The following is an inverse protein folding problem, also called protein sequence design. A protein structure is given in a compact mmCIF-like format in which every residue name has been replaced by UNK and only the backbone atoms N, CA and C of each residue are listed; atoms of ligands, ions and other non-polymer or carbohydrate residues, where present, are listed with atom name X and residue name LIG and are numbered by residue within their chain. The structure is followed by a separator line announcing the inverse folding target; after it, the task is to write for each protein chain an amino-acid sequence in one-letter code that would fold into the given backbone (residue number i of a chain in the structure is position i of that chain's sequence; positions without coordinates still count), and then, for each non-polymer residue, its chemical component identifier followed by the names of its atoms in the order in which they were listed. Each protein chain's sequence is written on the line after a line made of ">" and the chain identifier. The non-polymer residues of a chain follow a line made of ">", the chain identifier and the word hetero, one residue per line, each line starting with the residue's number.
data_IF_559951522443
#
_entry.id   IF_559951522443
#
_cell.length_a   1.000
_cell.length_b   1.000
_cell.length_c   1.000
_cell.angle_alpha   90.00
_cell.angle_beta   90.00
_cell.angle_gamma   90.00
#
_symmetry.space_group_name_H-M   'P 1'
#
loop_
_entity.id
_entity.type
_entity.pdbx_description
1 polymer ?
#
# COMPACT_ATOMS: atom_id res chain seq x y z
N UNK A 1 22.89 -2.82 -22.44
CA UNK A 1 21.48 -3.31 -22.02
C UNK A 1 20.50 -2.16 -21.52
N UNK A 2 19.26 -2.90 -22.35
CA UNK A 2 18.06 -1.97 -21.75
C UNK A 2 17.17 -2.92 -21.37
N UNK A 3 16.27 -1.95 -20.35
CA UNK A 3 15.04 -2.97 -19.45
C UNK A 3 13.85 -2.00 -19.70
N UNK A 4 12.79 -2.61 -20.60
CA UNK A 4 11.79 -1.89 -20.54
C UNK A 4 10.93 -1.89 -19.26
N UNK A 5 10.51 -0.85 -18.05
CA UNK A 5 9.70 -1.34 -17.04
C UNK A 5 8.09 -0.54 -17.27
N UNK A 6 7.39 -1.33 -17.38
CA UNK A 6 6.10 -0.98 -17.60
C UNK A 6 5.38 -0.26 -15.99
N UNK A 7 4.92 0.79 -15.91
CA UNK A 7 3.94 1.79 -15.17
C UNK A 7 4.92 2.25 -14.14
N UNK A 8 4.69 3.35 -14.53
CA UNK A 8 5.59 4.50 -12.83
C UNK A 8 5.37 4.57 -11.72
N UNK A 9 4.44 3.65 -11.19
CA UNK A 9 4.01 3.45 -9.77
C UNK A 9 5.53 3.38 -9.07
N UNK A 10 4.98 3.19 -7.57
CA UNK A 10 5.65 2.52 -6.35
C UNK A 10 6.55 1.84 -6.89
N UNK A 11 6.72 0.43 -7.63
CA UNK A 11 7.24 -0.71 -7.75
C UNK A 11 7.75 -0.40 -9.22
N UNK A 12 7.19 0.21 -10.13
CA UNK A 12 7.87 0.93 -11.31
C UNK A 12 9.22 1.41 -10.92
N UNK A 13 9.12 2.45 -10.84
CA UNK A 13 9.98 3.64 -10.04
C UNK A 13 10.71 3.10 -9.54
N UNK A 14 10.92 2.21 -8.34
CA UNK A 14 11.84 1.59 -7.81
C UNK A 14 12.72 0.97 -8.14
N UNK A 15 11.74 0.02 -9.42
CA UNK A 15 12.59 -1.04 -10.00
C UNK A 15 13.32 -0.61 -11.24
N UNK A 16 13.04 0.91 -11.81
CA UNK A 16 13.83 1.64 -12.44
C UNK A 16 14.73 2.25 -11.91
N UNK A 17 14.88 2.55 -11.12
CA UNK A 17 16.16 3.51 -10.12
C UNK A 17 17.02 2.51 -9.56
N UNK A 18 16.72 1.25 -8.91
CA UNK A 18 17.71 -0.09 -8.90
C UNK A 18 18.32 -0.84 -10.33
N UNK A 19 17.77 -0.74 -11.32
CA UNK A 19 18.23 -0.74 -12.48
C UNK A 19 19.47 0.25 -12.93
N UNK A 20 19.16 1.57 -13.02
CA UNK A 20 19.85 2.43 -13.24
C UNK A 20 20.56 2.70 -12.79
N UNK A 21 20.51 2.85 -11.31
CA UNK A 21 22.14 2.82 -10.14
C UNK A 21 23.08 2.15 -10.70
N UNK A 22 22.71 0.52 -10.78
CA UNK A 22 23.36 -0.13 -11.25
C UNK A 22 24.03 -0.13 -12.99
N UNK A 23 24.09 1.15 -13.75
CA UNK A 23 24.29 0.97 -14.88
C UNK A 23 23.54 0.45 -15.67
N UNK A 24 22.18 -0.01 -15.57
CA UNK A 24 21.81 -0.73 -16.96
C UNK A 24 20.69 0.93 -17.08
N UNK A 25 20.46 0.99 -18.68
CA UNK A 25 19.41 2.15 -19.59
C UNK A 25 17.99 1.03 -19.03
N UNK A 26 17.42 2.09 -18.74
CA UNK A 26 15.69 1.94 -18.43
C UNK A 26 15.09 2.23 -19.62
N UNK A 27 13.94 2.43 -19.87
CA UNK A 27 12.65 2.55 -20.56
C UNK A 27 11.40 2.44 -19.53
N UNK A 28 11.10 3.54 -18.99
CA UNK A 28 10.42 3.21 -18.01
C UNK A 28 8.86 4.11 -19.07
N UNK A 29 8.07 3.49 -19.35
CA UNK A 29 6.81 3.37 -19.51
C UNK A 29 5.79 3.67 -18.98
N UNK A 30 5.16 4.84 -19.17
CA UNK A 30 3.45 5.12 -18.26
C UNK A 30 2.91 5.81 -18.68
N UNK A 31 1.79 5.62 -18.80
CA UNK A 31 -0.03 5.78 -19.55
C UNK A 31 -0.14 6.99 -19.25
N UNK A 32 0.26 7.51 -18.15
CA UNK A 32 -0.12 9.20 -17.59
C UNK A 32 0.92 10.01 -18.65
N UNK A 33 0.63 11.49 -19.01
CA UNK A 33 -0.76 12.34 -19.10
C UNK A 33 -1.40 11.77 -19.56
N UNK A 34 -1.80 10.83 -20.59
CA UNK A 34 -2.57 10.67 -21.98
C UNK A 34 -3.79 9.94 -21.14
N UNK A 35 -3.32 8.84 -20.54
CA UNK A 35 -4.80 8.18 -20.06
C UNK A 35 -4.52 7.85 -18.47
N UNK A 36 -5.66 7.88 -17.62
CA UNK A 36 -5.29 8.03 -16.21
C UNK A 36 -6.11 7.29 -15.86
N UNK A 37 -6.26 5.83 -14.59
CA UNK A 37 -7.18 4.96 -13.87
C UNK A 37 -7.85 6.13 -12.68
N UNK A 38 -9.71 5.60 -12.58
CA UNK A 38 -10.05 6.42 -11.66
C UNK A 38 -9.53 6.74 -10.67
N UNK A 39 -7.94 6.11 -10.07
CA UNK A 39 -7.44 6.32 -8.87
C UNK A 39 -6.71 7.38 -9.06
N UNK A 40 -6.09 7.57 -9.90
CA UNK A 40 -5.41 8.49 -10.04
C UNK A 40 -5.76 9.97 -10.40
N UNK A 41 -4.92 11.13 -9.67
CA UNK A 41 -5.62 12.51 -10.05
C UNK A 41 -4.52 13.55 -10.30
N UNK A 42 -2.77 13.07 -10.36
CA UNK A 42 -1.53 13.81 -10.82
C UNK A 42 -1.32 12.85 -12.11
N UNK A 43 0.03 13.73 -12.68
CA UNK A 43 0.71 12.91 -13.54
C UNK A 43 2.09 12.75 -12.91
N UNK A 44 1.95 13.05 -11.49
CA UNK A 44 3.08 12.30 -10.88
C UNK A 44 3.18 10.70 -10.58
N UNK A 45 4.70 10.31 -10.58
CA UNK A 45 4.62 9.08 -10.20
C UNK A 45 4.86 8.45 -8.87
N UNK A 46 4.17 7.30 -9.20
CA UNK A 46 4.30 6.75 -7.26
C UNK A 46 3.15 7.47 -6.69
N UNK A 47 2.15 7.89 -6.87
CA UNK A 47 0.55 8.42 -6.55
C UNK A 47 0.54 7.59 -5.90
N UNK A 48 0.43 8.14 -4.45
CA UNK A 48 -0.48 7.46 -3.18
C UNK A 48 -2.17 7.59 -3.24
N UNK A 49 -2.57 6.31 -3.97
CA UNK A 49 -4.22 6.49 -4.38
C UNK A 49 -5.28 6.44 -3.22
N UNK A 50 -4.96 5.48 -2.03
CA UNK A 50 -6.13 5.38 -1.43
C UNK A 50 -5.43 5.69 -0.04
N UNK A 51 -4.43 6.38 0.52
CA UNK A 51 -3.63 6.56 1.99
C UNK A 51 -2.51 7.36 1.38
N UNK A 52 -2.06 8.67 2.17
CA UNK A 52 -0.79 8.78 2.42
C UNK A 52 0.20 8.00 3.71
N UNK A 53 -0.16 7.00 3.78
CA UNK A 53 0.42 6.31 5.13
C UNK A 53 1.11 5.32 4.70
N UNK A 54 2.62 5.10 5.13
CA UNK A 54 2.64 4.16 4.71
C UNK A 54 3.01 2.59 5.89
N UNK A 55 1.99 2.69 6.98
CA UNK A 55 1.67 2.40 8.09
C UNK A 55 2.93 2.45 9.26
N UNK A 56 2.77 1.79 10.11
CA UNK A 56 3.46 1.26 11.29
C UNK A 56 5.40 1.53 11.00
N UNK A 57 5.99 2.58 11.18
CA UNK A 57 7.27 2.73 11.21
C UNK A 57 8.20 1.70 12.49
N UNK A 58 7.66 1.34 13.17
CA UNK A 58 8.51 0.66 14.75
C UNK A 58 9.18 -0.90 14.18
N UNK A 59 9.90 -1.05 14.78
CA UNK A 59 10.67 -2.59 13.94
C UNK A 59 9.87 -3.97 14.70
N UNK A 60 9.00 -3.49 15.91
CA UNK A 60 8.27 -4.83 16.19
C UNK A 60 7.30 -5.22 15.65
N UNK A 61 6.37 -3.91 13.99
CA UNK A 61 5.83 -4.42 13.27
C UNK A 61 6.20 -4.70 12.19
N UNK A 62 6.21 -5.45 11.42
CA UNK A 62 7.19 -6.75 10.02
C UNK A 62 7.38 -5.74 8.90
N UNK A 63 6.01 -4.46 8.85
CA UNK A 63 6.01 -3.33 7.71
C UNK A 63 7.16 -2.62 7.85
N UNK A 64 7.62 -2.57 9.45
CA UNK A 64 8.45 -1.51 9.75
C UNK A 64 9.72 -1.90 9.66
N UNK A 65 9.73 -2.88 10.19
CA UNK A 65 11.26 -4.05 9.41
C UNK A 65 11.63 -3.98 8.27
N UNK A 66 10.49 -4.34 7.34
CA UNK A 66 10.60 -4.12 5.64
C UNK A 66 11.08 -2.79 5.58
N UNK A 67 10.33 -1.72 6.02
CA UNK A 67 11.39 -0.69 5.46
C UNK A 67 12.67 0.05 5.71
N UNK A 68 12.62 -0.74 6.98
CA UNK A 68 14.28 -0.76 7.44
C UNK A 68 14.90 -1.45 6.94
N UNK A 69 14.93 -2.67 6.50
CA UNK A 69 15.71 -2.72 5.48
C UNK A 69 15.64 -2.22 3.84
N UNK A 70 14.54 -1.90 3.86
CA UNK A 70 14.81 -1.04 2.55
C UNK A 70 15.84 -0.06 2.28
N UNK A 71 15.35 0.68 3.63
CA UNK A 71 16.27 1.92 3.65
C UNK A 71 17.93 1.85 3.69
N UNK A 72 18.62 0.48 4.61
CA UNK A 72 19.67 0.01 4.60
C UNK A 72 19.75 0.15 3.07
N UNK A 73 19.32 -0.82 2.10
CA UNK A 73 19.78 -1.14 0.94
C UNK A 73 19.42 -0.41 0.07
N UNK A 74 19.01 1.43 0.06
CA UNK A 74 18.96 2.56 -0.51
C UNK A 74 17.99 2.65 -1.38
N UNK A 75 16.38 2.11 -1.20
CA UNK A 75 15.50 2.48 -1.63
C UNK A 75 15.31 3.53 -1.75
N UNK A 76 14.95 4.11 -3.04
CA UNK A 76 13.87 5.67 -3.53
C UNK A 76 12.97 5.91 -3.15
N UNK A 77 12.46 5.09 -2.79
CA UNK A 77 10.70 5.29 -2.39
C UNK A 77 10.47 5.58 -1.02
N UNK A 78 11.86 4.62 0.48
CA UNK A 78 12.20 5.09 1.28
C UNK A 78 12.66 6.35 1.93
N UNK A 79 13.48 6.61 0.77
CA UNK A 79 14.55 7.82 0.70
C UNK A 79 13.79 9.13 0.53
N UNK A 80 12.81 8.92 -0.59
CA UNK A 80 11.18 10.20 -0.56
C UNK A 80 10.89 9.69 0.27
N UNK A 81 10.10 9.25 1.00
CA UNK A 81 9.16 9.14 2.32
C UNK A 81 9.73 9.33 3.26
N UNK A 82 11.10 9.26 3.57
CA UNK A 82 11.77 10.20 4.55
C UNK A 82 11.88 11.57 4.43
N UNK A 83 11.88 12.06 3.17
CA UNK A 83 12.01 13.76 2.90
C UNK A 83 10.90 14.33 3.21
N UNK A 84 9.70 13.79 2.90
CA UNK A 84 8.18 14.41 2.79
C UNK A 84 7.26 14.29 3.86
N UNK A 85 8.00 13.34 4.71
CA UNK A 85 7.54 12.39 6.12
C UNK A 85 6.45 14.22 6.58
N UNK A 86 5.39 13.41 6.99
CA UNK A 86 4.17 14.30 8.07
C UNK A 86 4.08 13.65 9.20
N UNK A 87 3.92 14.26 10.43
CA UNK A 87 3.43 13.59 11.56
C UNK A 87 1.91 12.57 11.19
N UNK A 88 2.44 11.51 12.56
CA UNK A 88 1.47 10.66 11.77
C UNK A 88 1.93 9.34 13.30
N UNK A 89 2.34 10.01 14.31
CA UNK A 89 2.63 9.12 15.62
C UNK A 89 3.24 8.16 15.51
N UNK A 90 3.25 7.06 15.39
CA UNK A 90 4.35 5.73 15.32
C UNK A 90 3.88 5.23 13.74
N UNK A 91 3.55 5.93 12.65
CA UNK A 91 3.68 5.73 11.25
C UNK A 91 4.35 6.87 10.35
N UNK A 92 5.08 6.21 9.55
CA UNK A 92 5.33 6.50 8.60
C UNK A 92 4.52 7.04 7.77
N UNK A 93 3.95 8.36 7.14
CA UNK A 93 2.86 9.03 6.98
C UNK A 93 3.79 10.09 5.75
N UNK A 94 3.19 10.40 4.84
CA UNK A 94 4.02 11.54 3.79
C UNK A 94 3.04 13.29 3.30
N UNK A 95 3.58 13.78 3.43
CA UNK A 95 2.80 14.25 1.67
C UNK A 95 2.74 14.21 0.72
N UNK A 96 1.46 13.51 0.81
CA UNK A 96 1.23 12.86 -0.69
C UNK A 96 1.39 13.33 -2.10
N UNK A 97 1.54 14.86 -2.42
CA UNK A 97 2.09 15.60 -3.50
C UNK A 97 3.20 15.79 -3.33
N UNK A 98 4.39 16.27 -2.12
CA UNK A 98 5.60 16.94 -2.33
C UNK A 98 6.01 14.99 -2.21
N UNK A 99 5.52 14.13 -1.65
CA UNK A 99 6.16 12.80 -2.34
C UNK A 99 6.47 12.26 -3.48
N UNK A 100 4.87 12.02 -4.33
CA UNK A 100 4.92 11.50 -5.61
C UNK A 100 5.43 12.73 -6.73
N UNK A 101 5.98 13.57 -6.11
CA UNK A 101 6.43 15.13 -7.13
C UNK A 101 7.96 14.38 -7.10
N UNK A 102 8.75 14.31 -5.72
CA UNK A 102 10.09 14.52 -5.74
C UNK A 102 10.41 13.08 -6.13
N UNK A 103 9.57 11.89 -6.10
CA UNK A 103 9.47 10.87 -6.92
C UNK A 103 10.10 11.03 -8.47
N UNK A 104 8.86 11.75 -9.00
CA UNK A 104 9.10 11.68 -10.33
C UNK A 104 10.34 13.00 -10.60
N UNK A 105 10.72 13.51 -9.89
CA UNK A 105 12.03 14.45 -10.35
C UNK A 105 13.03 13.54 -10.44
N UNK A 106 13.42 12.68 -9.15
CA UNK A 106 14.28 11.66 -9.20
C UNK A 106 14.31 10.99 -10.50
N UNK A 107 13.17 10.06 -11.08
CA UNK A 107 13.47 9.40 -12.23
C UNK A 107 13.43 10.24 -13.41
N UNK A 108 13.09 11.38 -13.71
CA UNK A 108 13.41 11.79 -14.63
C UNK A 108 14.53 12.61 -14.92
N UNK A 109 15.01 13.03 -13.56
CA UNK A 109 16.70 13.14 -14.23
C UNK A 109 17.64 12.54 -14.12
N UNK A 110 17.60 11.24 -13.54
CA UNK A 110 18.33 9.77 -13.69
C UNK A 110 18.85 9.81 -14.86
N UNK A 111 20.36 9.93 -15.54
CA UNK A 111 20.65 9.76 -16.59
C UNK A 111 20.40 8.26 -17.39
N UNK A 112 20.28 7.62 -16.64
CA UNK A 112 19.82 6.07 -17.33
C UNK A 112 18.57 5.59 -17.04
N UNK A 113 17.39 6.50 -17.27
CA UNK A 113 16.29 6.33 -17.30
C UNK A 113 15.98 7.48 -18.50
N UNK A 114 15.31 6.38 -19.10
CA UNK A 114 14.18 7.40 -19.96
C UNK A 114 13.13 7.01 -19.74
N UNK A 115 12.21 8.26 -19.79
CA UNK A 115 10.75 8.16 -19.68
C UNK A 115 9.88 7.92 -20.81
N UNK A 116 8.64 7.42 -21.70
CA UNK A 116 8.34 7.39 -22.43
C UNK A 116 6.95 7.45 -22.11
N UNK A 117 5.70 8.15 -22.19
CA UNK A 117 4.50 8.81 -21.90
C UNK A 117 3.51 7.96 -23.11
N UNK A 118 2.68 7.18 -22.69
CA UNK A 118 1.71 6.58 -23.37
C UNK A 118 1.36 4.77 -23.00
N UNK A 119 -0.08 4.52 -23.21
CA UNK A 119 -0.31 3.46 -22.83
C UNK A 119 0.40 2.19 -23.66
N UNK A 120 0.65 1.11 -22.85
CA UNK A 120 1.52 -0.26 -23.22
C UNK A 120 0.37 -1.11 -23.41
N UNK A 121 0.11 -1.79 -24.48
CA UNK A 121 -1.11 -2.65 -25.08
C UNK A 121 -0.45 -3.99 -25.24
N UNK A 122 1.04 -3.87 -25.74
CA UNK A 122 1.72 -5.17 -25.41
C UNK A 122 2.94 -5.62 -24.76
N UNK A 123 3.45 -6.60 -24.90
CA UNK A 123 4.72 -6.78 -24.27
C UNK A 123 5.90 -6.87 -25.27
N UNK A 124 6.73 -5.59 -24.59
CA UNK A 124 7.82 -5.33 -25.68
C UNK A 124 8.56 -6.40 -26.08
N UNK A 125 9.45 -6.45 -26.68
CA UNK A 125 10.70 -7.26 -26.84
C UNK A 125 11.92 -7.35 -25.92
N UNK A 126 12.97 -8.17 -25.73
CA UNK A 126 14.05 -8.06 -24.96
C UNK A 126 13.50 -8.19 -23.14
N UNK A 127 13.97 -7.30 -22.48
CA UNK A 127 13.97 -7.50 -20.68
C UNK A 127 12.88 -6.46 -20.69
N UNK A 128 11.32 -7.02 -19.84
CA UNK A 128 10.57 -6.44 -19.38
C UNK A 128 10.04 -6.56 -18.07
N UNK A 129 9.84 -5.47 -17.33
CA UNK A 129 9.30 -5.56 -16.04
C UNK A 129 8.04 -5.03 -15.99
N UNK A 130 6.83 -5.87 -15.66
CA UNK A 130 5.78 -5.57 -15.75
C UNK A 130 5.19 -5.13 -14.14
N UNK A 131 5.12 -3.66 -13.93
CA UNK A 131 4.87 -2.88 -12.93
C UNK A 131 3.59 -2.09 -13.05
N UNK A 132 2.84 -2.23 -13.94
CA UNK A 132 1.52 -1.50 -14.24
C UNK A 132 0.87 -1.93 -13.12
N UNK A 133 0.64 -2.02 -11.77
CA UNK A 133 -0.18 -2.10 -10.87
C UNK A 133 -1.49 -3.01 -10.53
N UNK A 134 -2.30 -2.94 -9.82
CA UNK A 134 -3.53 -3.51 -9.85
C UNK A 134 -4.42 -2.45 -10.86
N UNK A 135 -4.65 -1.37 -10.89
CA UNK A 135 -5.31 -1.03 -12.19
C UNK A 135 -4.76 -0.78 -13.42
N UNK A 136 -3.98 -2.14 -13.41
CA UNK A 136 -3.68 -1.94 -15.18
C UNK A 136 -4.68 -1.86 -15.98
N UNK A 137 -4.40 -1.47 -17.27
CA UNK A 137 -5.26 -0.64 -18.51
C UNK A 137 -5.80 -2.18 -18.72
N UNK A 138 -7.38 -1.98 -19.69
CA UNK A 138 -7.86 -3.27 -20.38
C UNK A 138 -6.73 -3.68 -21.26
N UNK A 139 -6.42 -2.98 -21.84
CA UNK A 139 -5.71 -3.46 -23.11
C UNK A 139 -4.48 -4.27 -22.45
N UNK A 140 -3.89 -3.48 -21.88
CA UNK A 140 -2.29 -4.94 -21.12
C UNK A 140 -3.22 -5.94 -20.46
N UNK A 141 -4.17 -5.87 -19.73
CA UNK A 141 -4.81 -7.12 -18.85
C UNK A 141 -5.01 -8.06 -19.74
N UNK A 142 -5.67 -7.77 -20.83
CA UNK A 142 -6.15 -8.61 -21.69
C UNK A 142 -5.29 -9.55 -22.67
N UNK A 143 -4.25 -8.92 -22.57
CA UNK A 143 -2.78 -9.12 -23.38
C UNK A 143 -1.98 -9.93 -22.05
N UNK A 144 -2.07 -9.78 -20.87
CA UNK A 144 -1.40 -10.25 -20.00
C UNK A 144 -2.09 -11.44 -20.00
N UNK A 145 -3.41 -11.33 -19.92
CA UNK A 145 -4.69 -13.31 -19.73
C UNK A 145 -3.90 -13.70 -21.30
N UNK A 146 -3.70 -13.57 -22.15
CA UNK A 146 -3.44 -14.26 -23.42
C UNK A 146 -2.30 -15.10 -23.22
N UNK A 147 -0.90 -14.36 -22.13
CA UNK A 147 0.50 -14.47 -21.99
C UNK A 147 0.33 -15.50 -21.58
N UNK A 148 -0.42 -15.38 -20.14
CA UNK A 148 -0.31 -16.10 -18.74
C UNK A 148 -1.69 -17.32 -18.79
N UNK A 149 -2.13 -17.60 -19.87
CA UNK A 149 -3.29 -18.52 -19.80
C UNK A 149 -4.76 -18.19 -19.18
N UNK A 150 -5.83 -18.06 -19.65
CA UNK A 150 -7.11 -17.37 -18.95
C UNK A 150 -7.32 -17.31 -17.64
N UNK A 151 -6.98 -18.69 -16.88
CA UNK A 151 -7.07 -18.81 -15.25
C UNK A 151 -6.06 -17.99 -14.75
N UNK A 152 -5.01 -17.67 -15.06
CA UNK A 152 -4.22 -17.12 -14.14
C UNK A 152 -4.19 -15.66 -12.99
N UNK A 153 -5.42 -15.39 -14.18
CA UNK A 153 -5.63 -13.64 -13.40
C UNK A 153 -6.63 -13.87 -12.67
N UNK A 154 -6.18 -13.37 -11.08
CA UNK A 154 -7.78 -13.29 -10.15
C UNK A 154 -7.54 -11.86 -10.54
N UNK A 155 -9.00 -11.83 -9.30
CA UNK A 155 -9.39 -10.41 -9.15
C UNK A 155 -9.89 -10.32 -7.81
N UNK A 156 -9.91 -9.01 -7.62
CA UNK A 156 -10.68 -8.75 -6.28
C UNK A 156 -11.24 -6.79 -6.27
N UNK A 157 -11.35 -6.91 -5.42
CA UNK A 157 -12.03 -5.12 -5.25
C UNK A 157 -11.47 -4.51 -4.18
N UNK A 158 -11.06 -3.33 -4.35
CA UNK A 158 -10.68 -2.57 -3.49
C UNK A 158 -10.79 -0.47 -3.27
N UNK A 159 -11.42 -0.29 -1.89
CA UNK A 159 -11.90 0.85 -1.49
C UNK A 159 -10.50 1.99 -0.82
N UNK A 160 -11.11 2.96 -1.51
CA UNK A 160 -10.60 4.47 -1.10
C UNK A 160 -11.03 5.05 -0.11
N UNK A 161 -10.65 5.56 1.34
CA UNK A 161 -10.94 6.38 2.23
C UNK A 161 -11.45 8.03 1.33
N UNK A 162 -12.35 8.71 1.75
CA UNK A 162 -12.54 10.04 1.72
C UNK A 162 -11.31 10.90 2.03
N UNK A 163 -11.14 12.31 1.61
CA UNK A 163 -10.61 13.33 2.93
C UNK A 163 -11.42 14.32 2.59
N UNK A 164 -11.39 15.09 3.77
CA UNK A 164 -12.33 16.43 4.17
C UNK A 164 -10.81 17.52 4.61
N UNK A 165 -11.51 18.74 3.88
CA UNK A 165 -11.18 19.85 4.73
C UNK A 165 -10.98 20.14 6.27
N UNK A 166 -9.63 20.41 6.72
CA UNK A 166 -9.00 20.67 8.36
C UNK A 166 -10.08 21.64 8.59
N UNK A 167 -10.13 22.51 8.15
CA UNK A 167 -11.63 24.11 8.49
C UNK A 167 -13.10 23.42 8.72
N UNK A 168 -13.54 22.47 8.12
CA UNK A 168 -14.50 21.90 8.20
C UNK A 168 -15.11 21.04 9.26
N UNK A 169 -14.11 20.72 9.68
CA UNK A 169 -14.27 19.47 11.17
C UNK A 169 -14.13 20.68 12.48
N UNK A 170 -15.74 20.16 12.78
CA UNK A 170 -16.03 20.50 14.54
C UNK A 170 -14.98 20.15 15.58
N UNK A 171 -13.82 20.96 16.09
CA UNK A 171 -13.25 20.68 16.64
C UNK A 171 -13.51 20.96 18.29
N UNK A 172 -14.90 21.83 18.73
CA UNK A 172 -15.64 21.72 19.80
C UNK A 172 -16.11 20.50 19.98
N UNK A 173 -16.44 19.67 18.97
CA UNK A 173 -16.71 18.75 18.92
C UNK A 173 -15.96 17.41 18.89
N UNK A 174 -14.73 17.68 18.60
CA UNK A 174 -13.58 16.69 18.59
C UNK A 174 -12.48 17.31 19.35
N UNK A 175 -10.86 16.27 19.23
CA UNK A 175 -9.51 16.62 20.17
C UNK A 175 -8.47 16.00 19.30
N UNK A 176 -7.55 16.65 19.53
CA UNK A 176 -6.17 16.03 19.02
C UNK A 176 -5.79 15.08 20.33
N UNK A 177 -4.94 14.10 19.68
CA UNK A 177 -4.76 12.82 20.50
C UNK A 177 -4.33 11.81 19.84
N UNK A 178 -3.16 10.66 20.57
CA UNK A 178 -2.96 9.71 19.64
C UNK A 178 -3.45 8.66 21.01
N UNK A 179 -3.42 7.30 20.37
CA UNK A 179 -3.52 6.14 20.95
C UNK A 179 -2.69 5.82 21.95
N UNK A 180 -3.40 5.50 23.43
CA UNK A 180 -2.24 5.56 24.38
C UNK A 180 -1.41 6.57 24.96
N UNK A 181 -2.07 7.30 24.39
CA UNK A 181 -0.62 8.84 24.66
C UNK A 181 0.75 8.79 23.85
N UNK A 182 0.88 7.61 22.55
CA UNK A 182 2.00 7.30 22.24
C UNK A 182 2.49 8.35 21.18
N UNK A 183 3.23 9.01 21.47
CA UNK A 183 3.68 9.97 20.36
C UNK A 183 3.28 11.18 20.28
N UNK A 184 2.70 11.96 19.20
CA UNK A 184 2.46 13.56 19.35
C UNK A 184 1.18 13.14 19.00
N UNK A 185 0.50 14.13 19.51
CA UNK A 185 -1.25 14.29 19.22
C UNK A 185 -1.45 14.43 18.20
N UNK A 186 -1.10 13.27 16.90
CA UNK A 186 -1.30 13.67 15.68
C UNK A 186 -2.68 13.90 14.35
N UNK A 187 -3.44 12.74 15.21
CA UNK A 187 -5.28 12.78 15.00
C UNK A 187 -5.89 13.43 15.49
N UNK A 188 -6.90 13.67 14.54
CA UNK A 188 -8.49 14.46 14.75
C UNK A 188 -9.26 13.40 15.75
N UNK A 189 -9.68 13.25 16.60
CA UNK A 189 -10.68 12.29 17.40
C UNK A 189 -12.34 12.98 17.39
N UNK A 190 -12.77 11.82 16.41
CA UNK A 190 -13.88 12.38 16.48
C UNK A 190 -14.53 11.39 17.11
N UNK A 191 -15.74 11.57 18.49
CA UNK A 191 -16.43 10.68 19.02
C UNK A 191 -17.97 10.26 18.55
N UNK A 192 -18.36 9.27 18.97
CA UNK A 192 -19.30 9.48 19.32
C UNK A 192 -19.87 8.37 20.70
N UNK A 193 -21.27 8.81 21.39
CA UNK A 193 -21.95 8.22 22.12
C UNK A 193 -22.74 6.78 21.27
N UNK A 194 -23.29 6.14 22.12
CA UNK A 194 -24.25 5.04 21.35
C UNK A 194 -25.34 4.92 21.08
N UNK A 195 -26.13 6.33 21.05
CA UNK A 195 -27.01 6.54 20.49
C UNK A 195 -26.35 7.22 19.22
N UNK A 196 -25.74 8.23 18.61
CA UNK A 196 -25.19 8.72 17.36
C UNK A 196 -24.33 7.43 17.00
N UNK A 197 -23.52 6.55 17.51
CA UNK A 197 -23.04 5.56 16.73
C UNK A 197 -24.03 4.23 16.04
N UNK A 198 -24.99 4.26 16.98
CA UNK A 198 -26.28 3.35 16.46
C UNK A 198 -26.83 3.81 15.08
N UNK A 199 -27.09 5.01 15.38
CA UNK A 199 -28.15 6.04 14.05
C UNK A 199 -26.90 5.92 13.03
N UNK A 200 -25.34 5.85 13.11
CA UNK A 200 -24.30 5.69 12.42
C UNK A 200 -24.48 4.54 11.43
N UNK A 201 -24.76 4.07 12.70
CA UNK A 201 -24.52 2.37 11.86
C UNK A 201 -25.82 2.21 10.92
N UNK A 202 -26.62 2.49 11.55
CA UNK A 202 -27.87 1.77 10.93
C UNK A 202 -27.97 2.65 9.32
N UNK A 203 -27.23 3.92 9.71
CA UNK A 203 -27.59 4.84 7.93
C UNK A 203 -26.55 4.01 6.86
N UNK A 204 -25.17 3.54 7.98
CA UNK A 204 -24.29 2.67 7.11
C UNK A 204 -24.61 1.52 6.48
N UNK A 205 -25.33 0.58 7.17
CA UNK A 205 -25.63 -0.69 6.62
C UNK A 205 -26.59 -0.24 5.34
N UNK A 206 -27.29 0.08 5.65
CA UNK A 206 -28.77 0.72 4.75
C UNK A 206 -28.01 1.62 3.68
N UNK A 207 -26.90 2.28 3.65
CA UNK A 207 -26.65 2.86 2.21
C UNK A 207 -26.79 2.31 0.93
N UNK A 208 -26.67 2.94 0.04
CA UNK A 208 -26.81 2.78 -1.35
C UNK A 208 -25.49 2.75 -1.95
N UNK A 209 -24.86 1.66 -2.30
CA UNK A 209 -23.55 1.46 -2.85
C UNK A 209 -23.71 1.95 -4.39
N UNK A 210 -22.35 2.04 -4.76
CA UNK A 210 -22.39 1.90 -5.95
C UNK A 210 -22.59 0.81 -7.18
N UNK A 211 -22.74 1.35 -8.45
CA UNK A 211 -22.84 -0.33 -8.94
C UNK A 211 -21.86 -0.92 -9.83
N UNK A 212 -21.52 -2.03 -9.18
CA UNK A 212 -20.12 -2.42 -9.35
C UNK A 212 -20.58 -3.11 -11.07
N UNK A 213 -20.01 -2.85 -12.19
CA UNK A 213 -20.25 -3.03 -13.57
C UNK A 213 -18.74 -4.44 -13.72
N UNK A 214 -19.30 -5.39 -13.42
CA UNK A 214 -18.38 -7.17 -13.61
C UNK A 214 -18.57 -7.88 -12.64
N UNK A 215 -19.35 -8.97 -12.82
CA UNK A 215 -19.09 -10.40 -12.52
C UNK A 215 -19.15 -10.79 -10.71
N UNK A 216 -19.41 -11.86 -10.41
CA UNK A 216 -20.32 -12.71 -9.56
C UNK A 216 -19.53 -12.83 -8.04
N UNK A 217 -18.31 -13.15 -8.13
CA UNK A 217 -17.67 -13.03 -6.46
C UNK A 217 -17.26 -11.88 -5.89
N UNK A 218 -17.94 -10.81 -4.94
CA UNK A 218 -17.45 -9.76 -4.18
C UNK A 218 -16.30 -10.10 -3.68
N UNK A 219 -15.27 -10.60 -3.76
CA UNK A 219 -13.95 -10.95 -2.99
C UNK A 219 -13.19 -9.46 -2.39
N UNK A 220 -13.80 -8.94 -1.21
CA UNK A 220 -13.10 -8.03 -1.04
C UNK A 220 -12.13 -8.26 -0.25
N UNK A 221 -10.87 -7.61 -0.67
CA UNK A 221 -9.26 -8.24 0.68
C UNK A 221 -9.92 -7.46 1.66
N UNK A 222 -9.95 -8.39 3.02
CA UNK A 222 -9.72 -8.53 4.55
C UNK A 222 -8.81 -7.03 4.53
N UNK A 223 -8.17 -6.59 4.31
CA UNK A 223 -7.20 -5.82 4.87
C UNK A 223 -7.52 -4.12 4.33
N UNK A 224 -8.42 -4.07 2.81
CA UNK A 224 -9.09 -2.72 2.54
C UNK A 224 -10.52 -3.15 2.68
N UNK A 225 -11.42 -3.91 3.57
CA UNK A 225 -12.42 -4.22 3.51
C UNK A 225 -13.30 -2.66 3.69
N UNK A 226 -14.35 -2.53 2.83
CA UNK A 226 -15.01 -1.42 3.34
C UNK A 226 -15.87 -1.16 4.24
N UNK A 227 -16.16 0.02 4.50
CA UNK A 227 -16.53 -0.21 6.48
C UNK A 227 -18.16 -0.07 6.17
N UNK A 228 -18.97 -0.51 5.05
CA UNK A 228 -20.35 -0.40 5.07
C UNK A 228 -20.29 -2.51 5.51
N UNK A 229 -19.19 -2.77 4.58
CA UNK A 229 -19.14 -4.27 4.47
C UNK A 229 -18.73 -4.61 5.59
N UNK A 230 -17.71 -3.96 6.38
CA UNK A 230 -17.75 -4.57 8.14
C UNK A 230 -18.94 -4.04 9.42
N UNK A 231 -19.21 -3.02 8.81
CA UNK A 231 -20.60 -2.82 9.55
C UNK A 231 -21.51 -4.06 9.43
N UNK A 232 -21.64 -4.10 8.05
CA UNK A 232 -22.82 -5.46 8.43
C UNK A 232 -22.60 -7.05 8.72
N UNK A 233 -21.16 -7.00 9.18
CA UNK A 233 -21.18 -8.26 9.89
C UNK A 233 -21.47 -8.40 11.24
N UNK A 234 -21.85 -7.23 12.62
CA UNK A 234 -22.45 -6.90 13.07
C UNK A 234 -22.37 -5.42 13.80
N UNK A 235 -23.42 -5.12 14.69
CA UNK A 235 -23.31 -3.59 15.16
C UNK A 235 -21.67 -3.36 15.95
N UNK A 236 -21.47 -4.20 16.13
CA UNK A 236 -19.88 -3.86 17.56
C UNK A 236 -19.15 -3.80 16.56
N UNK A 237 -19.12 -4.64 15.73
CA UNK A 237 -17.63 -4.81 14.51
C UNK A 237 -17.02 -3.44 14.50
N UNK A 238 -17.28 -2.46 14.33
CA UNK A 238 -16.46 -1.04 13.85
C UNK A 238 -15.80 -0.65 14.95
N UNK A 239 -16.59 -1.03 16.61
CA UNK A 239 -15.54 -0.76 17.99
C UNK A 239 -14.35 -1.04 18.00
N UNK A 240 -14.53 -2.79 17.03
CA UNK A 240 -13.22 -3.58 17.50
C UNK A 240 -12.28 -3.35 16.05
N UNK A 241 -12.93 -2.96 15.61
CA UNK A 241 -11.84 -2.24 14.22
C UNK A 241 -11.92 -0.55 14.09
N UNK A 242 -12.35 0.24 12.80
CA UNK A 242 -11.71 1.46 12.75
C UNK A 242 -12.25 2.48 13.24
N UNK A 243 -13.43 2.03 14.01
CA UNK A 243 -13.94 2.92 15.23
C UNK A 243 -13.33 2.76 16.51
N UNK A 244 -12.37 1.85 16.85
CA UNK A 244 -12.34 1.31 18.18
C UNK A 244 -11.76 2.85 19.26
N UNK A 245 -12.65 2.46 20.24
CA UNK A 245 -12.25 3.62 21.13
C UNK A 245 -11.32 3.25 22.33
N UNK A 246 -10.89 2.28 22.65
CA UNK A 246 -10.07 1.99 23.53
C UNK A 246 -8.59 2.76 23.65
N UNK A 247 -7.97 3.18 24.45
CA UNK A 247 -6.97 4.13 24.48
C UNK A 247 -7.07 5.49 23.91
N UNK A 248 -8.29 5.99 23.68
CA UNK A 248 -8.61 7.04 23.57
C UNK A 248 -9.54 8.04 24.27
N UNK A 249 -9.03 8.73 24.83
CA UNK A 249 -9.76 9.40 26.41
C UNK A 249 -10.55 10.79 25.67
N UNK A 250 -11.52 10.89 25.70
CA UNK A 250 -11.94 12.54 25.32
C UNK A 250 -11.70 13.59 26.58
N UNK A 251 -11.03 14.29 26.47
CA UNK A 251 -10.34 15.38 27.48
C UNK A 251 -11.63 16.09 28.15
N UNK A 252 -12.44 16.08 27.35
CA UNK A 252 -13.73 17.12 28.09
C UNK A 252 -14.24 15.95 29.06
N UNK A 253 -14.13 14.87 28.75
CA UNK A 253 -15.48 13.68 29.67
C UNK A 253 -14.10 12.90 30.70
N UNK A 254 -13.46 12.97 30.32
CA UNK A 254 -12.15 11.63 31.25
C UNK A 254 -12.09 10.14 30.84
N UNK A 255 -13.33 10.21 29.90
CA UNK A 255 -13.92 8.75 29.87
C UNK A 255 -13.33 8.28 28.49
N UNK A 256 -13.44 7.09 27.67
CA UNK A 256 -13.24 6.44 26.67
C UNK A 256 -14.95 6.69 25.78
N UNK A 257 -14.99 7.18 24.60
CA UNK A 257 -16.21 7.32 24.10
C UNK A 257 -16.62 5.90 23.69
N UNK A 258 -18.03 5.68 22.95
CA UNK A 258 -18.39 4.15 22.65
C UNK A 258 -17.91 4.28 21.23
N UNK A 259 -18.16 5.21 20.34
CA UNK A 259 -16.71 4.95 19.07
C UNK A 259 -16.55 6.40 18.60
N UNK A 260 -15.15 5.81 18.07
CA UNK A 260 -14.03 7.06 17.36
C UNK A 260 -14.02 7.05 16.66
N UNK A 261 -14.09 8.44 15.73
CA UNK A 261 -13.78 7.76 13.95
C UNK A 261 -12.35 9.07 14.19
N UNK A 262 -11.22 8.55 13.55
CA UNK A 262 -9.87 8.85 13.71
C UNK A 262 -9.82 10.05 11.98
N UNK A 263 -9.54 10.73 11.99
CA UNK A 263 -8.91 11.48 11.23
C UNK A 263 -7.40 12.04 10.89
N UNK A 264 -6.34 11.58 9.83
CA UNK A 264 -4.78 11.57 10.08
C UNK A 264 -4.76 12.41 9.08
N UNK A 265 -3.94 13.29 9.19
CA UNK A 265 -3.30 14.26 8.05
C UNK A 265 -2.64 13.72 7.41
N UNK A 266 -3.14 14.64 5.41
CA UNK A 266 -3.03 13.83 4.81
C UNK A 266 -2.17 14.52 3.90
N UNK A 267 -1.92 16.14 4.41
CA UNK A 267 -0.43 16.79 3.71
C UNK A 267 0.22 17.64 4.84
N UNK A 268 1.40 18.56 4.53
CA UNK A 268 2.05 19.06 5.53
C UNK A 268 2.11 19.75 6.00
N UNK A 269 0.75 21.00 5.44
CA UNK A 269 0.12 21.76 5.71
C UNK A 269 -0.93 21.63 6.86
N UNK A 270 -1.01 20.45 6.89
CA UNK A 270 -2.46 19.96 7.98
C UNK A 270 -3.71 20.43 7.50
N UNK A 271 -3.90 20.39 6.39
CA UNK A 271 -5.40 21.35 5.84
C UNK A 271 -6.00 20.02 5.29
N UNK A 272 -5.77 19.27 4.98
CA UNK A 272 -6.17 17.99 4.67
C UNK A 272 -6.51 16.92 5.45
N UNK A 273 -6.99 16.38 5.70
CA UNK A 273 -7.59 14.81 6.60
C UNK A 273 -7.91 13.89 6.06
N UNK A 274 -7.55 12.46 5.88
CA UNK A 274 -8.16 11.45 5.90
C UNK A 274 -8.92 10.55 6.71
N UNK A 275 -10.00 10.12 6.34
CA UNK A 275 -10.94 9.51 7.85
C UNK A 275 -10.31 7.85 7.52
N UNK A 276 -9.61 7.61 8.58
CA UNK A 276 -9.08 6.50 8.69
C UNK A 276 -9.73 4.99 8.97
N UNK A 277 -10.01 4.24 7.93
CA UNK A 277 -10.20 3.08 8.43
C UNK A 277 -11.88 3.02 7.01
N UNK A 278 -12.54 4.20 6.61
CA UNK A 278 -13.53 4.58 5.82
C UNK A 278 -13.38 4.32 4.63
N UNK A 279 -12.50 2.89 4.25
CA UNK A 279 -12.26 2.40 2.70
C UNK A 279 -14.06 2.42 1.99
N UNK A 280 -14.62 2.98 1.34
CA UNK A 280 -15.55 2.57 0.66
C UNK A 280 -16.14 2.40 -0.42
N UNK A 281 -17.30 1.51 -1.14
CA UNK A 281 -18.13 2.04 -2.45
C UNK A 281 -19.42 2.55 -2.43
N UNK A 282 -20.00 3.51 -1.31
CA UNK A 282 -21.12 3.69 -1.26
C UNK A 282 -21.02 5.06 -2.58
N UNK A 283 -22.23 5.52 -3.18
CA UNK A 283 -22.44 6.29 -4.14
C UNK A 283 -22.28 7.98 -2.58
N UNK A 284 -21.67 8.53 -3.78
CA UNK A 284 -21.75 10.15 -3.07
C UNK A 284 -22.14 10.89 -2.30
N UNK A 285 -23.60 10.93 -2.67
CA UNK A 285 -25.05 11.45 -1.63
C UNK A 285 -24.69 10.56 -0.59
N UNK A 286 -24.76 9.14 -0.73
CA UNK A 286 -24.57 8.73 0.29
C UNK A 286 -23.18 8.82 1.55
N UNK A 287 -21.92 8.58 0.74
CA UNK A 287 -21.10 8.93 1.66
C UNK A 287 -21.26 10.69 2.49
N UNK A 288 -21.45 11.18 1.49
CA UNK A 288 -22.02 12.82 2.77
C UNK A 288 -22.89 12.50 3.52
N UNK A 289 -24.13 12.36 3.29
CA UNK A 289 -25.24 11.84 4.12
C UNK A 289 -24.53 11.08 5.39
N UNK A 290 -24.14 10.20 5.13
CA UNK A 290 -23.97 9.09 6.28
C UNK A 290 -22.53 9.76 7.20
N UNK A 291 -21.57 10.30 6.52
CA UNK A 291 -20.66 10.41 7.12
C UNK A 291 -20.38 11.94 7.83
N UNK A 292 -21.64 12.82 7.54
CA UNK A 292 -21.90 13.53 8.19
C UNK A 292 -22.98 13.59 9.65
N UNK A 293 -23.26 12.15 9.73
CA UNK A 293 -23.47 11.76 11.02
C UNK A 293 -22.87 11.67 11.96
N UNK A 294 -21.71 11.72 11.76
CA UNK A 294 -20.56 11.70 13.11
C UNK A 294 -20.42 13.28 13.20
N UNK A 295 -20.57 13.45 14.63
CA UNK A 295 -21.06 14.80 15.36
C UNK A 295 -20.01 15.95 14.75
N UNK A 296 -18.97 15.55 14.51
CA UNK A 296 -17.60 16.52 14.71
C UNK A 296 -17.19 16.71 12.94
N UNK A 297 -18.12 16.27 12.55
CA UNK A 297 -18.23 15.76 10.75
C UNK A 297 -19.47 16.29 10.03
N UNK A 298 -20.41 17.11 11.21
CA UNK A 298 -22.00 17.21 9.97
C UNK A 298 -21.74 18.57 9.64
N UNK A 299 -20.56 19.36 9.13
CA UNK A 299 -20.37 20.09 8.46
C UNK A 299 -19.17 19.91 7.42
N UNK A 300 -18.84 18.91 7.52
CA UNK A 300 -17.72 18.51 6.60
C UNK A 300 -17.77 18.99 5.01
N UNK A 301 -16.61 19.36 4.59
CA UNK A 301 -16.27 19.51 3.50
C UNK A 301 -15.65 18.25 3.01
N UNK A 302 -15.89 17.12 2.08
CA UNK A 302 -15.47 16.29 1.26
C UNK A 302 -14.73 17.08 -0.11
N UNK A 303 -13.43 16.79 0.39
CA UNK A 303 -12.44 17.43 -0.58
C UNK A 303 -12.08 16.41 -1.78
N UNK A 304 -12.27 14.74 -1.69
CA UNK A 304 -12.49 13.80 -2.54
C UNK A 304 -13.51 12.39 -1.21
N UNK A 305 -14.38 12.15 -1.93
CA UNK A 305 -14.92 10.63 -1.69
C UNK A 305 -14.45 9.73 -2.19
N UNK A 306 -14.79 8.49 -1.26
CA UNK A 306 -13.91 6.99 -1.11
C UNK A 306 -14.63 6.54 -2.69
N UNK A 307 -13.82 5.78 -2.96
CA UNK A 307 -14.13 5.18 -4.59
C UNK A 307 -13.68 3.32 -4.30
N UNK A 308 -14.22 2.86 -5.55
CA UNK A 308 -13.81 1.57 -5.61
C UNK A 308 -13.31 1.09 -6.79
N UNK A 309 -12.06 0.28 -6.38
CA UNK A 309 -11.33 0.27 -7.70
C UNK A 309 -11.11 -1.59 -7.95
N UNK A 310 -11.41 -2.16 -9.16
CA UNK A 310 -11.04 -3.60 -9.28
C UNK A 310 -9.85 -3.74 -9.51
N UNK A 311 -8.94 -4.54 -8.69
CA UNK A 311 -7.67 -4.46 -8.66
C UNK A 311 -7.25 -6.03 -9.22
N UNK A 312 -6.77 -6.12 -9.86
CA UNK A 312 -6.44 -7.91 -10.27
C UNK A 312 -4.67 -7.90 -10.25
N UNK A 313 -4.70 -9.34 -10.14
CA UNK A 313 -2.94 -10.20 -9.44
C UNK A 313 -3.65 -11.27 -9.91
N UNK A 314 -1.95 -11.68 -9.69
CA UNK A 314 -1.29 -13.09 -10.70
C UNK A 314 -1.89 -14.10 -9.34
N UNK A 315 -1.85 -15.01 -10.46
CA UNK A 315 -1.51 -16.62 -9.19
C UNK A 315 -0.16 -17.24 -9.38
N UNK A 316 0.36 -16.29 -8.19
CA UNK A 316 2.28 -15.75 -8.57
C UNK A 316 2.37 -17.03 -8.11
N UNK A 317 1.89 -17.94 -7.54
CA UNK A 317 2.66 -19.39 -6.72
C UNK A 317 2.94 -20.08 -7.93
N UNK A 318 2.16 -20.32 -9.33
CA UNK A 318 1.96 -20.92 -10.14
C UNK A 318 3.56 -20.23 -11.16
N UNK A 319 2.85 -19.09 -11.68
CA UNK A 319 3.30 -18.11 -12.74
C UNK A 319 4.85 -17.49 -12.29
N UNK A 320 5.43 -17.59 -11.27
CA UNK A 320 6.71 -17.06 -10.72
C UNK A 320 7.46 -17.52 -9.73
N UNK A 321 8.79 -17.38 -10.26
CA UNK A 321 9.97 -17.53 -9.19
C UNK A 321 9.90 -16.50 -7.55
N UNK A 322 10.65 -17.33 -6.98
CA UNK A 322 11.08 -16.12 -5.79
C UNK A 322 11.17 -14.70 -5.64
N UNK A 323 11.79 -14.78 -7.04
CA UNK A 323 12.77 -12.92 -8.17
C UNK A 323 11.81 -12.30 -8.75
N UNK A 324 10.58 -12.93 -8.36
CA UNK A 324 9.29 -12.58 -9.48
C UNK A 324 9.61 -12.48 -11.10
N UNK A 325 10.03 -13.14 -11.80
CA UNK A 325 10.10 -13.82 -12.79
C UNK A 325 9.17 -14.98 -13.21
N UNK A 326 8.63 -14.83 -14.55
CA UNK A 326 7.69 -15.38 -15.14
C UNK A 326 8.54 -16.85 -15.74
N UNK A 327 8.40 -17.86 -15.13
CA UNK A 327 8.75 -19.10 -15.12
C UNK A 327 8.57 -19.37 -16.27
N UNK A 328 7.97 -19.33 -17.61
CA UNK A 328 7.36 -19.90 -18.83
C UNK A 328 8.62 -19.13 -19.37
N UNK A 329 8.84 -17.85 -18.99
CA UNK A 329 9.45 -17.15 -19.93
C UNK A 329 10.50 -15.98 -18.79
N UNK A 330 11.49 -15.92 -18.67
CA UNK A 330 12.37 -15.50 -17.96
C UNK A 330 13.26 -13.93 -18.09
N UNK A 331 12.96 -13.82 -19.00
CA UNK A 331 12.66 -12.37 -19.69
C UNK A 331 11.60 -11.39 -19.13
N UNK A 332 10.75 -11.91 -19.16
CA UNK A 332 9.85 -11.39 -17.78
C UNK A 332 9.98 -11.19 -16.24
N UNK A 333 9.38 -10.57 -15.79
CA UNK A 333 9.18 -10.02 -14.66
C UNK A 333 8.20 -9.26 -14.29
N UNK A 334 7.40 -9.49 -13.02
CA UNK A 334 6.43 -9.06 -12.30
C UNK A 334 6.67 -8.19 -11.35
N UNK A 335 6.14 -7.15 -10.50
CA UNK A 335 6.38 -6.29 -9.68
C UNK A 335 5.47 -5.51 -8.76
N UNK A 336 5.35 -5.14 -7.93
CA UNK A 336 4.34 -4.44 -7.33
C UNK A 336 2.92 -5.60 -6.63
N UNK A 337 1.51 -5.06 -6.38
CA UNK A 337 0.82 -5.31 -6.16
C UNK A 337 -0.14 -6.89 -6.87
N UNK A 338 0.19 -6.55 -8.27
CA UNK A 338 -0.22 -7.60 -8.54
C UNK A 338 0.40 -8.74 -8.88
N UNK A 339 1.47 -8.96 -8.39
CA UNK A 339 1.83 -10.21 -7.94
C UNK A 339 1.39 -10.47 -6.26
N UNK A 340 0.19 -10.38 -5.90
CA UNK A 340 0.25 -10.40 -4.33
C UNK A 340 0.28 -10.07 -3.35
N UNK A 341 1.81 -9.37 -3.45
CA UNK A 341 2.57 -8.72 -2.47
C UNK A 341 1.40 -7.50 -1.90
N UNK A 342 0.42 -7.35 -1.04
CA UNK A 342 -0.20 -6.50 -0.57
C UNK A 342 0.19 -5.07 0.19
N UNK A 343 0.30 -3.76 -0.51
CA UNK A 343 0.46 -2.65 0.15
C UNK A 343 1.76 -1.72 -0.42
N UNK A 344 1.57 -0.15 -0.13
CA UNK A 344 2.83 0.38 -0.46
C UNK A 344 4.19 -0.29 -0.53
N UNK A 345 4.59 -0.80 0.89
CA UNK A 345 6.10 -0.88 1.51
C UNK A 345 6.63 -1.86 0.38
N UNK A 346 5.17 -2.77 0.66
CA UNK A 346 5.77 -4.43 -0.52
C UNK A 346 5.56 -4.29 -1.87
N UNK A 347 4.48 -3.47 -2.42
CA UNK A 347 5.18 -3.48 -3.64
C UNK A 347 6.55 -2.54 -4.08
N UNK A 348 6.88 -1.53 -2.89
CA UNK A 348 8.40 -0.83 -3.59
C UNK A 348 9.05 -2.28 -3.35
N UNK A 349 8.88 -2.75 -2.30
CA UNK A 349 10.56 -4.13 -1.97
C UNK A 349 10.07 -5.25 -3.05
N UNK A 350 8.92 -5.35 -3.61
CA UNK A 350 9.23 -6.46 -4.80
C UNK A 350 9.41 -5.92 -6.40
N UNK A 351 9.64 -4.23 -6.27
CA UNK A 351 10.67 -3.32 -7.45
C UNK A 351 11.83 -3.54 -6.96
N UNK A 352 12.05 -3.19 -5.76
CA UNK A 352 13.36 -3.12 -5.57
C UNK A 352 14.25 -4.46 -5.98
N UNK A 353 13.56 -5.43 -5.03
CA UNK A 353 14.13 -7.04 -5.43
C UNK A 353 14.02 -7.21 -6.87
N UNK A 354 13.14 -7.15 -8.01
CA UNK A 354 13.36 -7.31 -9.10
C UNK A 354 14.23 -6.40 -10.07
N UNK A 355 14.04 -4.96 -9.58
CA UNK A 355 15.43 -4.08 -9.78
C UNK A 355 16.83 -5.13 -9.71
N UNK A 356 17.49 -5.27 -8.25
CA UNK A 356 18.65 -5.63 -8.11
C UNK A 356 18.46 -7.00 -8.79
N UNK A 357 17.58 -8.01 -8.83
CA UNK A 357 18.12 -8.99 -9.67
C UNK A 357 18.26 -9.17 -11.25
N UNK A 358 17.27 -8.50 -12.11
CA UNK A 358 17.67 -7.90 -12.88
C UNK A 358 18.83 -7.48 -13.46
N UNK A 359 19.30 -6.16 -12.67
CA UNK A 359 20.33 -5.72 -12.79
C UNK A 359 21.90 -6.81 -13.02
N UNK A 360 21.45 -7.76 -12.23
CA UNK A 360 22.87 -8.98 -11.65
C UNK A 360 22.98 -9.78 -12.63
N UNK A 361 21.46 -10.51 -13.04
CA UNK A 361 21.61 -11.17 -14.01
C UNK A 361 22.02 -10.57 -15.43
N UNK A 362 21.38 -9.52 -15.78
CA UNK A 362 22.15 -9.08 -17.25
C UNK A 362 23.62 -9.19 -16.74
N UNK A 363 24.65 -8.45 -16.16
CA UNK A 363 25.96 -8.65 -15.39
C UNK A 363 26.69 -9.59 -15.44
N UNK A 364 25.75 -11.31 -15.58
CA UNK A 364 26.38 -12.03 -15.06
C UNK A 364 26.73 -12.62 -14.21
N UNK A 365 25.78 -11.59 -12.71
CA UNK A 365 26.48 -11.98 -11.26
C UNK A 365 25.58 -13.05 -10.82
N UNK A 366 25.45 -13.79 -9.81
CA UNK A 366 24.83 -14.82 -9.03
C UNK A 366 23.62 -14.05 -8.40
N UNK A 367 22.44 -14.44 -7.84
CA UNK A 367 21.59 -13.76 -7.63
C UNK A 367 21.57 -13.74 -6.28
N UNK A 368 21.17 -12.86 -5.19
CA UNK A 368 21.49 -12.22 -4.05
C UNK A 368 20.53 -12.99 -3.24
N UNK A 369 20.84 -13.99 -2.47
CA UNK A 369 20.20 -14.86 -1.57
C UNK A 369 19.76 -13.79 -0.54
N UNK A 370 18.32 -13.45 -0.12
CA UNK A 370 17.43 -12.72 0.82
C UNK A 370 16.65 -14.43 1.24
N UNK A 371 17.33 -14.36 2.41
CA UNK A 371 17.15 -15.72 3.43
C UNK A 371 15.39 -15.20 3.99
N UNK A 372 14.75 -16.41 4.45
CA UNK A 372 13.28 -16.33 5.38
C UNK A 372 13.13 -15.47 6.23
N UNK A 373 14.43 -15.57 6.88
CA UNK A 373 14.13 -14.35 7.83
C UNK A 373 14.50 -13.28 7.71
N UNK A 374 14.72 -12.23 6.53
CA UNK A 374 14.27 -11.05 6.40
C UNK A 374 13.00 -11.19 5.59
N UNK A 375 12.69 -9.73 5.42
CA UNK A 375 11.04 -9.36 5.26
C UNK A 375 10.71 -9.36 3.86
N UNK A 376 12.13 -9.15 3.19
CA UNK A 376 12.29 -9.29 1.43
C UNK A 376 12.07 -10.40 1.26
N UNK A 377 13.05 -11.10 1.65
CA UNK A 377 12.79 -12.39 0.92
C UNK A 377 11.78 -13.56 1.76
N UNK A 378 10.90 -13.34 2.56
CA UNK A 378 9.53 -14.06 2.87
C UNK A 378 8.65 -13.49 2.17
N UNK A 379 8.60 -12.32 1.48
CA UNK A 379 7.87 -11.76 0.51
C UNK A 379 7.72 -12.68 -0.79
N UNK A 380 9.01 -12.85 -0.78
CA UNK A 380 9.39 -13.59 -2.60
C UNK A 380 9.07 -14.97 -2.22
N UNK A 381 9.28 -15.55 -1.00
CA UNK A 381 9.24 -17.17 -0.85
C UNK A 381 7.88 -17.08 -0.53
N UNK A 382 6.88 -16.26 -0.14
CA UNK A 382 5.29 -16.23 -0.32
C UNK A 382 4.82 -16.45 -1.16
N UNK A 383 5.28 -15.40 -2.81
CA UNK A 383 4.94 -15.64 -3.81
C UNK A 383 5.04 -16.40 -4.71
N UNK A 384 5.80 -17.42 -4.37
CA UNK A 384 6.40 -18.36 -5.11
C UNK A 384 6.49 -19.67 -4.89
N UNK A 385 5.54 -20.08 -3.22
CA UNK A 385 5.02 -20.73 -2.90
C UNK A 385 3.98 -21.75 -3.33
N UNK A 386 4.34 -22.91 -4.32
CA UNK A 386 3.56 -23.52 -4.89
C UNK A 386 2.26 -24.55 -3.74
N UNK A 387 2.83 -25.21 -2.48
CA UNK A 387 2.34 -25.49 -1.59
C UNK A 387 0.67 -24.60 -0.97
N UNK A 388 0.45 -23.16 -1.63
CA UNK A 388 -0.35 -22.25 -1.28
C UNK A 388 -1.60 -23.30 -2.05
N UNK A 389 -2.59 -23.56 -1.95
CA UNK A 389 -3.70 -24.22 -2.57
C UNK A 389 -4.92 -22.63 -2.98
N UNK A 390 -5.22 -21.94 -2.05
CA UNK A 390 -5.92 -20.58 -2.44
C UNK A 390 -5.53 -19.64 -2.09
N UNK A 391 -4.16 -19.22 -3.21
CA UNK A 391 -3.57 -17.64 -3.23
C UNK A 391 -4.35 -16.67 -3.20
N UNK A 392 -3.78 -15.72 -1.95
CA UNK A 392 -4.59 -14.29 -1.50
C UNK A 392 -3.38 -13.28 -2.07
N UNK A 393 -3.12 -12.07 -2.13
CA UNK A 393 -2.80 -10.99 -1.86
C UNK A 393 -2.33 -10.53 -0.01
N UNK A 394 -1.26 -10.07 0.41
CA UNK A 394 -0.84 -10.48 1.69
C UNK A 394 0.06 -9.22 2.00
N UNK A 395 -0.09 -8.43 3.17
CA UNK A 395 0.53 -7.56 3.45
C UNK A 395 1.74 -8.60 4.23
N UNK A 396 3.28 -7.90 4.24
CA UNK A 396 3.96 -8.21 5.37
C UNK A 396 3.80 -8.79 6.92
N UNK A 397 3.98 -10.23 7.38
CA UNK A 397 3.48 -10.09 8.92
C UNK A 397 5.00 -11.02 8.93
N UNK A 398 5.18 -11.20 10.54
CA UNK A 398 5.79 -12.21 11.32
C UNK A 398 5.57 -13.53 11.08
N UNK A 399 4.50 -14.04 10.38
CA UNK A 399 4.11 -15.36 10.42
C UNK A 399 4.09 -15.89 8.86
N UNK A 400 4.97 -15.26 8.41
CA UNK A 400 5.60 -15.93 7.04
C UNK A 400 7.18 -15.89 7.17
N UNK A 401 7.64 -15.42 8.28
CA UNK A 401 9.19 -15.24 9.03
C UNK A 401 9.24 -16.68 9.66
N UNK A 402 10.63 -17.51 9.65
CA UNK A 402 11.04 -18.51 10.90
C UNK A 402 10.70 -17.64 11.72
N UNK A 403 10.18 -18.93 12.89
CA UNK A 403 10.47 -18.75 14.31
C UNK A 403 11.72 -18.30 14.58
N UNK A 404 11.94 -17.67 15.88
CA UNK A 404 13.32 -17.83 16.57
C UNK A 404 13.36 -19.64 17.13
N UNK A 405 14.71 -19.71 17.19
CA UNK A 405 15.41 -21.08 17.69
C UNK A 405 15.11 -20.82 19.45
N UNK A 406 14.71 -19.87 19.91
CA UNK A 406 14.91 -20.02 21.29
C UNK A 406 13.07 -19.42 21.50
N UNK A 407 12.69 -19.39 23.32
CA UNK A 407 11.44 -18.60 23.81
C UNK A 407 11.66 -17.32 24.18
N UNK A 408 11.01 -16.16 23.35
CA UNK A 408 11.02 -15.23 24.12
C UNK A 408 9.40 -14.78 24.53
N UNK A 409 9.46 -14.40 26.09
CA UNK A 409 8.77 -13.57 26.65
C UNK A 409 8.26 -12.23 25.99
N UNK A 410 6.85 -12.78 25.50
CA UNK A 410 5.80 -11.64 24.79
C UNK A 410 5.89 -11.00 23.53
N UNK A 411 4.74 -10.73 23.09
CA UNK A 411 4.75 -10.55 21.56
C UNK A 411 5.77 -9.12 21.58
N UNK A 412 6.16 -8.45 21.68
CA UNK A 412 6.51 -7.18 21.43
C UNK A 412 8.42 -7.79 21.05
N UNK A 413 8.69 -8.38 22.57
CA UNK A 413 10.29 -9.22 22.70
C UNK A 413 10.15 -9.18 21.48
N UNK A 414 9.72 -10.34 21.60
CA UNK A 414 9.70 -11.72 20.47
C UNK A 414 9.93 -11.38 19.01
N UNK A 415 8.94 -9.94 18.41
CA UNK A 415 9.00 -9.32 17.21
C UNK A 415 10.26 -8.26 17.21
N UNK A 416 10.95 -7.80 17.95
CA UNK A 416 11.79 -7.32 18.44
C UNK A 416 13.36 -8.03 17.51
N UNK A 417 13.49 -9.04 18.58
CA UNK A 417 14.39 -9.80 17.95
C UNK A 417 14.47 -10.80 16.26
N UNK A 418 13.37 -11.10 16.46
CA UNK A 418 12.72 -11.53 14.75
C UNK A 418 13.48 -10.40 13.41
N UNK A 419 13.16 -8.64 14.10
CA UNK A 419 13.87 -7.86 13.69
C UNK A 419 15.26 -7.95 13.37
N UNK A 420 15.89 -7.82 14.59
CA UNK A 420 17.30 -7.54 15.03
C UNK A 420 18.03 -8.62 14.08
N UNK A 421 17.36 -10.16 14.05
CA UNK A 421 17.86 -11.12 13.36
C UNK A 421 17.87 -11.26 11.77
N UNK A 422 16.48 -9.93 11.49
CA UNK A 422 16.70 -10.27 9.78
C UNK A 422 17.56 -8.97 9.91
N UNK A 423 17.58 -7.85 10.45
CA UNK A 423 18.94 -6.69 9.85
C UNK A 423 20.00 -6.44 10.39
N UNK A 424 20.51 -7.70 10.83
CA UNK A 424 21.96 -8.57 10.61
C UNK A 424 22.37 -9.34 9.63
N UNK A 425 21.33 -9.79 8.94
CA UNK A 425 21.58 -10.68 7.74
C UNK A 425 21.60 -9.49 6.56
N UNK A 426 20.57 -8.46 6.76
CA UNK A 426 20.76 -7.33 5.75
C UNK A 426 21.75 -6.57 5.66
N UNK A 427 22.40 -6.74 7.01
CA UNK A 427 24.11 -5.80 6.68
C UNK A 427 25.06 -6.69 6.13
N UNK A 428 24.84 -8.18 6.20
CA UNK A 428 25.93 -8.69 6.03
C UNK A 428 26.01 -9.46 4.12
N UNK A 429 24.26 -9.03 3.79
CA UNK A 429 23.72 -8.99 1.93
C UNK A 429 24.49 -7.47 1.50
N UNK A 430 23.95 -6.93 2.59
CA UNK A 430 24.31 -5.38 1.59
C UNK A 430 25.90 -5.04 0.55
N UNK A 431 26.82 -5.04 0.70
CA UNK A 431 27.60 -4.98 -0.10
C UNK A 431 27.19 -5.96 -1.46
N UNK A 432 27.00 -7.07 -1.66
CA UNK A 432 26.37 -7.63 -1.98
C UNK A 432 25.52 -7.04 -3.63
N UNK A 433 24.52 -6.73 -2.71
CA UNK A 433 23.22 -5.54 -2.69
C UNK A 433 23.54 -4.90 -3.90
N UNK A 434 24.69 -3.63 -3.32
CA UNK A 434 25.14 -2.85 -3.96
C UNK A 434 25.85 -3.17 -4.67
N UNK A 435 26.98 -4.05 -5.26
CA UNK A 435 27.28 -4.37 -6.14
C UNK A 435 26.59 -4.12 -7.36
#
# INVERSE_FOLDING_TARGET
>A
MNVTVIGAGLAGSECAWQLAQRGIKVTLREMKPEKRTPAHTTDHFAELCCSNSLRSDQLENAVGLLKEELRRLGSLILQCAGETRVEAGGALAVDRHGFAALVTERIRTHPNITVVEGEVTDIPEGEVVVASGPLTSNALADRLRTLLGADSALHFYDAAAPLVSAGSVDLDLAWFGSRYDKGTADYINCPMNEEEYTAFWQALTTAQEAEVHGFEDQKVFEGCMPVEVMARRGRDTLCYGPLKPRGLRDPRTGKEPYAVVQLRRDNADGTVYNLVGFQTHLRFPEQKRVFSMIPALHSAEFLRYGVMHRNTFLDAPRLLDRYYRLKSQPRISFAGQMTGVEGYVESAASGFLVGVETARRLRGLPPVDFPRETAVGALGLYISNQSVTAFQPMNINFGIMPPLDHRVKGKRNKNAELSARSLEIIESVKEEVMA
#
